data_IF_951933124144
#
_entry.id   IF_951933124144
#
_cell.length_a   1.000
_cell.length_b   1.000
_cell.length_c   1.000
_cell.angle_alpha   90.00
_cell.angle_beta   90.00
_cell.angle_gamma   90.00
#
_symmetry.space_group_name_H-M   'P 1'
#
loop_
_entity.id
_entity.type
_entity.pdbx_description
1 polymer ?
#
# COMPACT_ATOMS: atom_id res chain seq x y z
N UNK A 1 -6.25 13.48 12.25
CA UNK A 1 -6.61 13.24 10.66
C UNK A 1 -6.56 11.96 10.84
N UNK A 2 -7.26 11.65 9.44
CA UNK A 2 -7.31 10.17 9.05
C UNK A 2 -6.32 10.13 8.80
N UNK A 3 -6.08 8.61 9.08
CA UNK A 3 -4.84 8.24 8.29
C UNK A 3 -4.85 6.54 7.35
N UNK A 4 -4.43 6.72 6.18
CA UNK A 4 -4.76 5.65 5.19
C UNK A 4 -3.36 4.72 4.56
N UNK A 5 -3.52 3.80 4.60
CA UNK A 5 -2.08 3.18 3.85
C UNK A 5 -2.93 2.44 2.42
N UNK A 6 -2.14 2.52 1.48
CA UNK A 6 -1.92 2.12 -0.03
C UNK A 6 -1.12 0.90 0.25
N UNK A 7 -2.24 -0.28 -0.40
CA UNK A 7 -0.96 -1.17 -0.95
C UNK A 7 -0.60 -0.99 -2.22
N UNK A 8 0.39 -2.00 -2.95
CA UNK A 8 0.65 -1.56 -4.65
C UNK A 8 -0.33 -2.07 -5.27
N UNK A 9 -1.20 -3.02 -4.91
CA UNK A 9 -2.90 -2.90 -5.67
C UNK A 9 -3.18 -1.80 -6.44
N UNK A 10 -3.48 -0.60 -5.42
CA UNK A 10 -4.22 0.53 -5.16
C UNK A 10 -3.52 1.10 -6.49
N UNK A 11 -1.77 1.93 -6.30
CA UNK A 11 -1.26 2.52 -7.10
C UNK A 11 -1.22 2.15 -8.59
N UNK A 12 -0.98 0.13 -8.53
CA UNK A 12 -1.62 -0.22 -9.95
C UNK A 12 -2.71 -0.06 -11.05
N UNK A 13 -3.91 0.10 -9.79
CA UNK A 13 -5.24 0.08 -10.06
C UNK A 13 -5.05 1.74 -11.01
N UNK A 14 -4.57 2.61 -10.56
CA UNK A 14 -4.51 4.36 -11.18
C UNK A 14 -3.73 3.60 -11.72
N UNK A 15 -2.51 3.38 -11.58
CA UNK A 15 -1.70 3.72 -13.10
C UNK A 15 -2.25 3.03 -14.44
N UNK A 16 -3.22 1.99 -14.01
CA UNK A 16 -3.25 1.51 -15.05
C UNK A 16 -5.12 1.39 -15.76
N UNK A 17 -5.60 2.76 -15.20
CA UNK A 17 -7.16 2.79 -15.12
C UNK A 17 -7.65 1.80 -15.14
N UNK A 18 -7.73 1.26 -13.79
CA UNK A 18 -8.84 0.34 -13.99
C UNK A 18 -9.98 0.76 -12.70
N UNK A 19 -10.87 -0.13 -12.92
CA UNK A 19 -12.20 0.59 -11.77
C UNK A 19 -11.94 0.74 -10.35
N UNK A 20 -11.98 1.86 -9.83
CA UNK A 20 -11.30 2.15 -8.14
C UNK A 20 -10.27 3.63 -8.78
N UNK A 21 -9.93 3.56 -10.11
CA UNK A 21 -9.11 4.57 -10.06
C UNK A 21 -9.65 6.25 -9.47
N UNK A 22 -10.48 6.22 -9.95
CA UNK A 22 -11.56 7.38 -9.56
C UNK A 22 -10.98 7.61 -8.02
N UNK A 23 -11.84 6.59 -7.71
CA UNK A 23 -11.48 6.77 -5.66
C UNK A 23 -9.79 6.52 -5.42
N UNK A 24 -8.88 6.18 -5.80
CA UNK A 24 -7.91 6.36 -5.22
C UNK A 24 -7.15 7.84 -5.62
N UNK A 25 -7.23 8.53 -6.60
CA UNK A 25 -6.94 9.92 -7.57
C UNK A 25 -7.91 10.84 -6.07
N UNK A 26 -8.98 10.85 -5.90
CA UNK A 26 -9.97 11.30 -4.36
C UNK A 26 -8.79 11.16 -3.32
N UNK A 27 -8.39 9.76 -2.68
CA UNK A 27 -7.44 10.35 -1.83
C UNK A 27 -6.24 10.80 -2.17
N UNK A 28 -5.41 10.39 -2.52
CA UNK A 28 -4.41 11.47 -3.27
C UNK A 28 -4.67 12.67 -3.18
N UNK A 29 -5.95 13.17 -3.76
CA UNK A 29 -6.20 14.46 -4.06
C UNK A 29 -6.11 14.86 -2.19
N UNK A 30 -6.84 14.23 -1.53
CA UNK A 30 -7.31 14.33 0.20
C UNK A 30 -5.69 14.44 0.57
N UNK A 31 -4.89 13.56 0.67
CA UNK A 31 -3.15 13.91 1.27
C UNK A 31 -2.61 14.68 0.55
N UNK A 32 -2.77 15.40 -0.74
CA UNK A 32 -2.61 16.90 -1.49
C UNK A 32 -2.83 18.33 -0.79
N UNK A 33 -4.33 18.16 -0.33
CA UNK A 33 -4.73 19.37 0.43
C UNK A 33 -4.56 19.78 1.94
N UNK A 34 -3.64 18.21 2.34
CA UNK A 34 -3.29 18.44 3.98
C UNK A 34 -4.58 17.49 4.87
N UNK A 35 -5.32 17.14 3.87
CA UNK A 35 -7.04 16.60 5.15
C UNK A 35 -6.42 14.96 5.34
N UNK A 36 -5.77 14.22 4.76
CA UNK A 36 -5.02 13.03 5.32
C UNK A 36 -3.77 12.34 4.90
N UNK A 37 -3.04 11.48 6.13
CA UNK A 37 -2.01 11.62 6.33
C UNK A 37 -1.81 9.82 5.51
N UNK A 38 -1.19 10.11 4.26
CA UNK A 38 -1.17 9.03 3.39
C UNK A 38 0.01 7.67 3.33
N UNK A 39 0.29 6.87 3.49
CA UNK A 39 1.34 6.12 3.88
C UNK A 39 1.18 4.66 2.91
N UNK A 40 2.65 4.27 2.82
CA UNK A 40 3.20 2.83 1.99
C UNK A 40 3.69 2.38 2.20
N UNK A 41 3.73 1.14 2.49
CA UNK A 41 5.40 0.46 2.82
C UNK A 41 6.32 0.36 1.62
N UNK A 42 7.79 0.20 2.13
CA UNK A 42 8.92 0.96 1.00
C UNK A 42 8.67 -0.69 0.29
N UNK A 43 8.27 -2.16 0.89
CA UNK A 43 7.94 -3.30 0.24
C UNK A 43 6.80 -3.06 -0.72
N UNK A 44 6.10 -2.51 -0.78
CA UNK A 44 5.04 -2.11 -1.32
C UNK A 44 5.37 -1.90 -2.70
N UNK A 45 6.31 -0.40 -2.30
CA UNK A 45 6.73 0.42 -3.59
C UNK A 45 7.75 -0.70 -4.75
N UNK A 46 8.88 -1.14 -3.86
CA UNK A 46 9.28 -2.40 -4.40
C UNK A 46 8.62 -3.41 -5.18
N UNK A 47 7.37 -3.76 -4.83
CA UNK A 47 6.43 -4.56 -5.54
C UNK A 47 6.03 -3.99 -7.07
N UNK A 48 5.09 -2.49 -6.57
CA UNK A 48 4.94 -1.82 -7.91
C UNK A 48 6.21 -1.80 -9.26
N UNK A 49 7.63 -1.62 -8.53
CA UNK A 49 8.64 -1.34 -9.50
C UNK A 49 8.91 -2.44 -10.17
N UNK A 50 9.17 -3.76 -9.67
CA UNK A 50 9.02 -4.89 -10.24
C UNK A 50 8.60 -5.72 -11.62
N UNK A 51 7.01 -5.26 -10.54
CA UNK A 51 5.69 -5.44 -11.26
C UNK A 51 5.31 -4.41 -12.88
N UNK A 52 5.83 -3.52 -12.70
CA UNK A 52 5.99 -2.74 -14.17
C UNK A 52 6.80 -3.07 -15.13
N UNK A 53 8.52 -3.10 -14.10
CA UNK A 53 9.08 -3.45 -15.05
C UNK A 53 9.27 -4.67 -15.75
N UNK A 54 8.30 -5.84 -15.03
CA UNK A 54 7.87 -6.92 -15.71
C UNK A 54 7.10 -7.18 -17.09
N UNK A 55 6.26 -6.23 -16.49
CA UNK A 55 5.12 -5.74 -17.86
C UNK A 55 5.36 -5.18 -18.65
N UNK A 56 6.52 -4.16 -18.43
CA UNK A 56 7.09 -3.18 -19.61
C UNK A 56 8.16 -3.07 -19.80
N UNK A 57 8.44 -2.16 -18.88
CA UNK A 57 10.03 -1.97 -19.01
C UNK A 57 10.67 -1.19 -17.86
N UNK A 58 12.29 -1.25 -17.59
CA UNK A 58 12.81 -0.32 -16.39
C UNK A 58 12.40 1.30 -16.80
N UNK A 59 12.30 1.77 -18.04
CA UNK A 59 12.03 3.23 -18.31
C UNK A 59 10.77 3.66 -17.77
N UNK A 60 9.71 2.67 -17.92
CA UNK A 60 8.31 3.32 -17.45
C UNK A 60 8.65 2.83 -16.05
N UNK A 61 8.69 1.89 -15.09
CA UNK A 61 9.31 1.55 -13.88
C UNK A 61 9.85 2.69 -12.95
N UNK A 62 10.83 3.42 -13.72
CA UNK A 62 11.61 4.63 -12.93
C UNK A 62 10.86 5.59 -13.39
N UNK A 63 10.07 5.62 -14.29
CA UNK A 63 8.87 7.41 -15.06
C UNK A 63 7.77 7.15 -13.72
N UNK A 64 7.01 6.00 -13.60
CA UNK A 64 6.20 5.76 -12.18
C UNK A 64 7.07 6.25 -11.30
N UNK A 65 8.02 5.50 -10.75
CA UNK A 65 8.32 5.55 -9.53
C UNK A 65 8.67 7.06 -9.16
N UNK A 66 9.12 7.92 -10.47
CA UNK A 66 9.21 9.69 -10.15
C UNK A 66 7.72 10.29 -10.36
N UNK A 67 6.90 9.24 -10.70
CA UNK A 67 5.55 10.15 -9.89
C UNK A 67 4.73 9.89 -8.97
N UNK A 68 5.61 8.95 -7.91
CA UNK A 68 5.35 8.36 -6.80
C UNK A 68 5.63 9.57 -5.96
N UNK A 69 7.17 9.69 -6.59
CA UNK A 69 7.81 10.50 -5.09
C UNK A 69 7.51 12.04 -5.42
N UNK A 70 6.44 12.63 -6.05
CA UNK A 70 5.86 13.73 -6.28
C UNK A 70 4.45 13.75 -5.49
N UNK A 71 4.00 12.29 -5.44
CA UNK A 71 2.54 12.05 -4.49
C UNK A 71 3.21 12.59 -3.08
N UNK A 72 1.84 12.88 -2.73
CA UNK A 72 2.34 12.84 -0.95
C UNK A 72 1.82 11.75 -0.49
N UNK A 73 2.68 10.50 -0.48
CA UNK A 73 2.57 9.39 0.60
C UNK A 73 3.89 9.48 0.97
N UNK A 74 3.50 9.23 2.24
CA UNK A 74 5.05 8.65 3.35
C UNK A 74 5.29 7.67 2.96
N UNK A 75 6.16 6.89 2.64
CA UNK A 75 6.79 5.82 2.34
C UNK A 75 7.56 5.34 3.80
N UNK A 76 6.89 4.29 4.29
CA UNK A 76 7.52 3.97 5.70
C UNK A 76 8.27 2.74 5.81
N UNK A 77 9.54 3.27 6.07
CA UNK A 77 10.50 1.80 5.94
C UNK A 77 10.83 0.76 7.08
N UNK A 78 11.32 -0.18 6.03
CA UNK A 78 11.48 -1.52 7.20
C UNK A 78 12.94 -1.12 7.80
N UNK A 79 12.45 -1.51 8.96
CA UNK A 79 14.05 -0.60 9.97
C UNK A 79 13.59 -1.61 11.07
N UNK A 80 15.29 -2.22 11.58
CA UNK A 80 15.51 -2.57 12.67
C UNK A 80 14.68 -2.13 13.67
N UNK A 81 15.19 -0.59 13.85
CA UNK A 81 14.51 -0.04 14.75
C UNK A 81 12.91 -0.36 15.29
N UNK A 82 12.18 -0.82 14.15
CA UNK A 82 11.04 -0.96 14.08
C UNK A 82 10.43 -2.64 13.93
N UNK A 83 11.13 -3.41 15.13
CA UNK A 83 10.33 -4.81 14.99
C UNK A 83 8.98 -4.82 15.31
N UNK A 84 8.49 -4.35 15.41
CA UNK A 84 7.12 -4.30 15.68
C UNK A 84 6.64 -4.49 14.48
N UNK A 85 6.77 -4.06 13.48
CA UNK A 85 6.19 -3.91 12.27
C UNK A 85 6.13 -5.06 11.35
N UNK A 86 7.48 -5.53 11.77
CA UNK A 86 7.94 -6.56 10.68
C UNK A 86 7.53 -7.86 11.39
N UNK A 87 7.49 -8.20 13.09
CA UNK A 87 7.14 -8.76 13.63
C UNK A 87 5.48 -9.18 13.35
N UNK A 88 4.55 -7.79 13.06
CA UNK A 88 3.06 -8.06 12.82
C UNK A 88 3.17 -8.71 11.55
N UNK A 89 3.56 -8.43 10.18
CA UNK A 89 3.75 -8.86 8.49
C UNK A 89 4.74 -10.35 9.17
N UNK A 90 5.19 -10.81 10.14
CA UNK A 90 5.64 -12.19 10.60
C UNK A 90 4.63 -13.19 10.50
N UNK A 91 3.63 -12.64 11.53
CA UNK A 91 2.53 -12.89 12.14
C UNK A 91 2.05 -13.50 11.07
N UNK A 92 1.05 -12.39 10.06
CA UNK A 92 0.39 -12.85 9.01
C UNK A 92 1.01 -14.08 8.72
N UNK A 93 2.08 -13.58 8.06
CA UNK A 93 2.61 -14.38 6.92
C UNK A 93 2.40 -16.14 7.50
N UNK A 94 2.77 -15.99 8.51
CA UNK A 94 2.58 -17.50 9.66
C UNK A 94 1.14 -18.41 9.54
N UNK A 95 0.43 -17.48 9.75
CA UNK A 95 -1.14 -17.78 9.96
C UNK A 95 -2.29 -17.40 8.98
N UNK A 96 -1.48 -16.69 7.64
CA UNK A 96 -2.64 -16.30 6.99
C UNK A 96 -2.11 -16.95 5.38
N UNK A 97 -2.59 -17.03 4.16
CA UNK A 97 -2.46 -17.28 3.09
C UNK A 97 -2.72 -15.94 2.61
N UNK A 98 -1.18 -15.46 2.86
CA UNK A 98 -0.81 -13.95 2.07
C UNK A 98 0.43 -13.88 1.67
N UNK A 99 0.44 -13.20 0.54
CA UNK A 99 1.98 -12.96 -0.18
C UNK A 99 2.70 -11.98 1.27
N UNK A 100 4.07 -12.17 1.37
CA UNK A 100 5.21 -11.42 2.08
C UNK A 100 4.45 -10.15 2.16
N UNK A 101 4.44 -9.46 1.11
CA UNK A 101 4.28 -7.43 0.23
C UNK A 101 2.93 -7.68 1.25
N UNK A 102 2.19 -8.52 1.12
CA UNK A 102 0.50 -7.87 1.14
C UNK A 102 0.32 -8.32 3.13
N UNK A 103 1.74 -8.89 3.50
CA UNK A 103 0.92 -9.27 4.97
C UNK A 103 1.78 -7.52 5.72
N UNK A 104 3.02 -6.95 4.47
CA UNK A 104 3.91 -6.00 4.95
C UNK A 104 2.71 -4.39 5.15
N UNK A 105 1.50 -4.69 4.03
CA UNK A 105 0.38 -3.98 3.96
C UNK A 105 -0.75 -4.03 4.82
N UNK A 106 -0.82 -5.05 5.35
CA UNK A 106 -1.80 -5.35 6.37
C UNK A 106 -1.12 -5.13 7.68
N UNK A 107 -0.24 -5.42 7.76
CA UNK A 107 1.05 -5.11 9.16
C UNK A 107 0.87 -3.69 9.29
N UNK A 108 1.37 -2.93 8.43
CA UNK A 108 1.51 -1.39 8.40
C UNK A 108 -0.25 -0.83 8.56
N UNK A 109 -1.01 -1.22 8.08
CA UNK A 109 -2.29 -0.60 8.49
C UNK A 109 -2.92 -0.81 9.68
N UNK A 110 -2.55 -2.35 10.38
CA UNK A 110 -2.55 -2.75 12.52
C UNK A 110 -1.82 -1.83 12.73
N UNK A 111 -0.58 -1.91 12.69
CA UNK A 111 0.29 -0.93 13.63
C UNK A 111 0.41 0.31 13.78
N UNK A 112 -0.64 1.31 12.40
CA UNK A 112 -0.91 2.48 12.64
C UNK A 112 -2.28 2.94 12.96
N UNK A 113 -3.45 1.72 13.36
CA UNK A 113 -4.40 1.61 13.66
C UNK A 113 -5.38 2.34 12.28
N UNK A 114 -5.15 2.38 10.89
CA UNK A 114 -5.43 2.57 10.35
C UNK A 114 -6.03 1.89 9.00
N UNK A 115 -6.96 2.74 7.83
CA UNK A 115 -7.96 1.67 6.91
C UNK A 115 -6.61 1.48 5.72
N UNK A 116 -6.83 0.47 5.35
CA UNK A 116 -6.35 -0.11 4.31
C UNK A 116 -7.11 -0.31 2.83
N UNK A 117 -6.65 0.30 2.12
CA UNK A 117 -7.00 0.74 0.60
C UNK A 117 -6.96 -0.42 -0.32
N UNK A 118 -7.15 -1.04 -0.96
CA UNK A 118 -7.06 -2.37 -1.86
C UNK A 118 -7.94 -3.06 -2.54
N UNK A 119 -8.05 -2.87 -3.62
CA UNK A 119 -8.79 -4.05 -4.52
C UNK A 119 -8.85 -5.60 -4.46
N UNK A 120 -7.47 -5.82 -3.91
CA UNK A 120 -6.92 -7.30 -4.08
C UNK A 120 -8.02 -8.14 -2.73
N UNK A 121 -8.64 -9.30 -3.22
CA UNK A 121 -9.68 -9.47 -2.69
C UNK A 121 -8.88 -10.74 -1.39
N UNK A 122 -7.31 -10.89 -1.55
CA UNK A 122 -7.01 -11.72 -0.69
C UNK A 122 -6.97 -11.42 0.46
N UNK A 123 -6.86 -9.62 0.65
CA UNK A 123 -6.85 -9.47 1.97
C UNK A 123 -7.89 -9.58 3.07
N UNK A 124 -8.97 -9.98 2.60
CA UNK A 124 -10.57 -10.77 3.02
C UNK A 124 -10.14 -11.93 4.23
N UNK A 125 -8.44 -12.34 4.19
CA UNK A 125 -8.40 -13.18 5.57
C UNK A 125 -8.05 -12.44 7.07
N UNK A 126 -7.45 -11.17 6.48
CA UNK A 126 -7.02 -10.28 7.48
C UNK A 126 -8.18 -9.31 8.16
N UNK A 127 -9.32 -8.91 7.11
CA UNK A 127 -10.28 -8.07 7.46
C UNK A 127 -10.83 -7.56 8.52
N UNK A 128 -10.89 -8.79 9.60
CA UNK A 128 -11.19 -8.81 11.02
C UNK A 128 -10.44 -7.98 12.04
N UNK A 129 -8.79 -8.19 12.22
CA UNK A 129 -8.14 -7.82 11.94
C UNK A 129 -7.13 -6.59 12.16
N UNK A 130 -7.76 -6.09 10.93
CA UNK A 130 -7.87 -4.69 10.82
C UNK A 130 -9.08 -3.59 11.02
N UNK A 131 -8.47 -2.20 10.98
CA UNK A 131 -9.59 -1.15 11.58
C UNK A 131 -10.77 -1.51 10.48
N UNK A 132 -10.42 -1.51 9.16
CA UNK A 132 -11.15 -1.47 8.07
C UNK A 132 -10.33 -1.32 6.64
N UNK A 133 -10.91 -1.68 5.95
CA UNK A 133 -10.70 -2.04 4.42
C UNK A 133 -10.85 -1.24 3.77
N UNK A 134 -10.82 -0.25 2.58
CA UNK A 134 -11.52 0.18 1.84
C UNK A 134 -11.21 -0.37 0.56
N UNK A 135 -12.38 -1.08 0.08
CA UNK A 135 -12.04 -2.06 -0.94
C UNK A 135 -12.49 -1.17 -2.27
N UNK A 136 -11.84 -0.96 -2.92
CA UNK A 136 -11.73 -0.24 -4.52
C UNK A 136 -12.61 -1.47 -5.69
#
# INVERSE_FOLDING_TARGET
>A
MATMVLDAHALMVLFNDEPGADEVEKILLKAESGNLRLLMSVINWGEIYYSIMRGASRELADSKSHEIAGMRIELIPVDARDLELIRQAAVFKATKKMSYADCFAAALAKTQNAELVTGDREFKVVEKELKKIKWL
#
